data_IF_212124833511
#
_entry.id   IF_212124833511
#
_cell.length_a   1.000
_cell.length_b   1.000
_cell.length_c   1.000
_cell.angle_alpha   90.00
_cell.angle_beta   90.00
_cell.angle_gamma   90.00
#
_symmetry.space_group_name_H-M   'P 1'
#
loop_
_entity.id
_entity.type
_entity.pdbx_description
1 polymer ?
#
# COMPACT_ATOMS: atom_id res chain seq x y z
N UNK A 1 -32.99 -38.77 -2.78
CA UNK A 1 -32.29 -37.76 -2.67
C UNK A 1 -31.91 -38.09 -1.62
N UNK A 2 -30.13 -38.28 -1.18
CA UNK A 2 -30.01 -38.23 -0.16
C UNK A 2 -30.14 -36.73 0.96
N UNK A 3 -30.67 -36.88 2.44
CA UNK A 3 -30.74 -35.51 3.00
C UNK A 3 -30.00 -34.62 2.94
N UNK A 4 -30.18 -33.18 2.21
CA UNK A 4 -28.91 -32.36 2.59
C UNK A 4 -28.50 -31.98 3.78
N UNK A 5 -27.07 -32.07 4.10
CA UNK A 5 -26.21 -31.99 5.10
C UNK A 5 -26.89 -30.10 5.58
N UNK A 6 -27.22 -30.38 7.58
CA UNK A 6 -27.31 -29.79 7.80
C UNK A 6 -26.23 -28.22 8.00
N UNK A 7 -26.37 -27.29 7.73
CA UNK A 7 -25.50 -25.78 7.57
C UNK A 7 -25.16 -25.34 9.09
N UNK A 8 -23.98 -25.60 9.04
CA UNK A 8 -23.01 -25.10 10.21
C UNK A 8 -22.65 -24.10 10.30
N UNK A 9 -23.63 -22.91 11.08
CA UNK A 9 -23.28 -21.57 11.49
C UNK A 9 -22.22 -21.12 11.54
N UNK A 10 -21.73 -22.00 12.61
CA UNK A 10 -20.26 -21.75 13.85
C UNK A 10 -19.36 -21.80 12.66
N UNK A 11 -19.47 -22.58 11.89
CA UNK A 11 -18.14 -23.05 10.64
C UNK A 11 -18.22 -21.87 9.56
N UNK A 12 -19.19 -21.21 8.68
CA UNK A 12 -19.33 -20.32 8.13
C UNK A 12 -18.96 -19.38 8.90
N UNK A 13 -18.86 -18.76 10.00
CA UNK A 13 -18.87 -17.82 10.79
C UNK A 13 -17.18 -17.30 10.97
N UNK A 14 -16.81 -18.95 11.31
CA UNK A 14 -15.05 -18.80 11.58
C UNK A 14 -14.59 -19.03 10.54
N UNK A 15 -14.80 -19.70 9.19
CA UNK A 15 -14.22 -19.76 7.57
C UNK A 15 -14.24 -17.66 7.57
N UNK A 16 -15.61 -17.32 7.57
CA UNK A 16 -15.99 -15.74 7.05
C UNK A 16 -14.58 -14.73 7.80
N UNK A 17 -14.30 -15.28 9.17
CA UNK A 17 -13.40 -14.52 10.23
C UNK A 17 -11.85 -14.70 10.16
N UNK A 18 -11.54 -16.31 9.80
CA UNK A 18 -10.32 -16.60 9.25
C UNK A 18 -10.07 -15.80 7.79
N UNK A 19 -11.04 -15.90 6.76
CA UNK A 19 -11.17 -14.91 5.25
C UNK A 19 -10.50 -13.66 5.51
N UNK A 20 -11.51 -12.80 6.43
CA UNK A 20 -11.13 -11.54 6.43
C UNK A 20 -9.64 -11.18 7.38
N UNK A 21 -9.29 -12.17 8.49
CA UNK A 21 -7.62 -12.07 8.65
C UNK A 21 -7.20 -12.17 8.17
N UNK A 22 -7.17 -12.88 7.17
CA UNK A 22 -5.64 -13.69 6.00
C UNK A 22 -5.96 -12.25 4.93
N UNK A 23 -6.80 -11.99 4.50
CA UNK A 23 -7.33 -10.78 3.81
C UNK A 23 -6.41 -9.53 4.49
N UNK A 24 -6.50 -9.10 5.43
CA UNK A 24 -6.07 -8.41 5.96
C UNK A 24 -4.41 -8.08 6.47
N UNK A 25 -4.03 -9.69 6.39
CA UNK A 25 -2.67 -10.08 6.40
C UNK A 25 -1.65 -9.94 5.77
N UNK A 26 -2.56 -10.14 4.55
CA UNK A 26 -2.16 -10.07 2.96
C UNK A 26 -2.04 -8.56 2.27
N UNK A 27 -3.04 -7.99 2.69
CA UNK A 27 -2.70 -5.99 2.47
C UNK A 27 -1.65 -5.81 3.04
N UNK A 28 -1.38 -5.73 4.58
CA UNK A 28 -0.16 -5.63 5.46
C UNK A 28 1.23 -5.79 4.13
N UNK A 29 1.39 -6.74 3.82
CA UNK A 29 2.27 -7.46 3.40
C UNK A 29 2.52 -7.18 2.25
N UNK A 30 1.55 -6.62 1.31
CA UNK A 30 1.65 -6.10 0.28
C UNK A 30 2.21 -4.91 -0.22
N UNK A 31 1.69 -3.93 1.26
CA UNK A 31 2.15 -2.81 1.47
C UNK A 31 3.67 -2.45 1.57
N UNK A 32 4.16 -3.40 2.85
CA UNK A 32 5.70 -3.31 2.84
C UNK A 32 6.30 -4.20 1.68
N UNK A 33 6.01 -4.86 0.57
CA UNK A 33 6.72 -5.14 -0.38
C UNK A 33 7.10 -4.27 -1.62
N UNK A 34 5.19 -3.62 -1.82
CA UNK A 34 5.35 -2.40 -2.94
C UNK A 34 6.67 -1.01 -2.53
N UNK A 35 6.29 -1.03 -1.18
CA UNK A 35 7.32 0.35 -0.83
C UNK A 35 9.00 -0.25 -0.84
N UNK A 36 9.07 -1.54 -0.45
CA UNK A 36 10.47 -1.93 -0.95
C UNK A 36 10.78 -2.03 -2.55
N UNK A 37 10.00 -2.50 -3.03
CA UNK A 37 10.14 -2.73 -4.12
C UNK A 37 10.42 -1.35 -5.10
N UNK A 38 10.23 -0.48 -5.26
CA UNK A 38 10.08 1.05 -5.04
C UNK A 38 11.07 1.91 -4.53
N UNK A 39 11.48 1.62 -3.77
CA UNK A 39 12.22 1.64 -2.97
C UNK A 39 14.01 1.29 -4.20
N UNK A 40 13.88 -0.20 -3.72
CA UNK A 40 15.42 -0.48 -4.91
C UNK A 40 14.75 -0.38 -6.37
N UNK A 41 14.04 -0.09 -6.53
CA UNK A 41 14.19 0.40 -8.14
C UNK A 41 14.90 1.71 -8.04
N UNK A 42 14.14 2.97 -7.24
CA UNK A 42 15.06 4.00 -7.43
C UNK A 42 16.15 4.05 -6.80
N UNK A 43 16.29 3.76 -6.22
CA UNK A 43 18.11 2.89 -5.68
C UNK A 43 18.88 2.71 -6.91
N UNK A 44 18.45 1.47 -7.29
CA UNK A 44 18.76 0.72 -8.59
C UNK A 44 19.46 1.93 -9.70
N UNK A 45 18.28 2.66 -9.90
CA UNK A 45 18.41 3.28 -10.87
C UNK A 45 19.38 4.66 -10.67
N UNK A 46 19.59 5.50 -9.75
CA UNK A 46 19.85 6.37 -9.31
C UNK A 46 21.34 5.74 -8.97
N UNK A 47 21.89 4.35 -8.33
CA UNK A 47 23.39 4.04 -8.92
C UNK A 47 23.93 3.99 -10.08
N UNK A 48 22.83 3.85 -11.29
CA UNK A 48 23.30 3.56 -12.84
C UNK A 48 24.09 5.34 -13.35
N UNK A 49 23.34 6.31 -12.68
CA UNK A 49 24.11 7.45 -13.43
C UNK A 49 25.53 7.92 -13.08
N UNK A 50 26.09 7.59 -12.66
CA UNK A 50 27.38 7.70 -12.19
C UNK A 50 28.20 7.30 -13.02
N UNK A 51 27.72 5.97 -13.74
CA UNK A 51 28.45 4.94 -13.99
C UNK A 51 28.43 5.27 -15.80
N UNK A 52 27.61 6.20 -16.23
CA UNK A 52 27.44 6.58 -17.74
C UNK A 52 28.42 7.62 -18.10
N UNK A 53 29.37 7.48 -19.14
CA UNK A 53 30.45 8.21 -19.81
C UNK A 53 29.75 9.07 -20.67
N UNK A 54 29.56 10.61 -19.90
CA UNK A 54 28.95 11.58 -21.42
C UNK A 54 30.18 12.27 -22.33
N UNK A 55 30.09 12.16 -23.44
CA UNK A 55 30.82 12.62 -24.41
C UNK A 55 30.10 13.89 -25.03
N UNK A 56 30.69 15.44 -25.28
CA UNK A 56 30.21 16.28 -25.45
C UNK A 56 28.78 15.73 -26.75
N UNK A 57 28.97 15.53 -27.63
CA UNK A 57 28.26 14.74 -28.69
C UNK A 57 26.82 13.77 -28.04
N UNK A 58 27.07 13.12 -27.57
CA UNK A 58 26.03 12.39 -26.37
C UNK A 58 25.18 13.24 -25.31
N UNK A 59 25.91 13.87 -24.39
CA UNK A 59 24.96 14.87 -23.51
C UNK A 59 23.52 15.02 -24.12
N UNK A 60 23.58 14.83 -25.21
CA UNK A 60 21.99 15.67 -25.94
C UNK A 60 21.06 14.33 -25.78
N UNK A 61 21.53 13.16 -26.47
CA UNK A 61 20.70 11.69 -26.46
C UNK A 61 20.80 11.61 -24.82
N UNK A 62 21.77 11.53 -23.76
CA UNK A 62 21.92 11.15 -22.77
C UNK A 62 20.78 11.99 -21.31
N UNK A 63 20.72 13.39 -21.82
CA UNK A 63 19.89 14.27 -20.96
C UNK A 63 18.15 13.46 -21.57
N UNK A 64 17.99 13.48 -22.71
CA UNK A 64 16.34 12.80 -23.10
C UNK A 64 16.31 11.76 -22.12
N UNK A 65 17.53 10.89 -22.42
CA UNK A 65 17.11 9.42 -21.66
C UNK A 65 16.42 9.65 -20.55
N UNK A 66 17.65 9.97 -20.16
CA UNK A 66 17.63 10.67 -17.73
C UNK A 66 16.15 11.43 -18.05
N UNK A 67 16.16 11.91 -18.74
CA UNK A 67 14.78 12.88 -18.62
C UNK A 67 13.44 11.79 -18.77
N UNK A 68 13.45 11.12 -19.86
CA UNK A 68 12.87 9.95 -20.05
C UNK A 68 12.67 8.55 -18.60
N UNK A 69 13.84 8.51 -18.10
CA UNK A 69 13.57 7.51 -17.10
C UNK A 69 13.02 8.43 -15.84
N UNK A 70 12.99 9.82 -14.89
CA UNK A 70 12.80 9.97 -14.16
C UNK A 70 11.36 10.43 -14.31
N UNK A 71 11.05 10.64 -15.55
CA UNK A 71 9.30 10.75 -15.93
C UNK A 71 9.26 9.64 -15.65
N UNK A 72 9.35 8.57 -15.79
CA UNK A 72 8.93 7.09 -15.77
C UNK A 72 8.87 6.67 -13.82
N UNK A 73 10.07 7.00 -13.55
CA UNK A 73 10.12 6.75 -11.97
C UNK A 73 9.13 7.76 -11.33
N UNK A 74 8.79 9.10 -12.04
CA UNK A 74 7.63 10.04 -11.17
C UNK A 74 6.17 9.22 -11.67
N UNK A 75 5.86 8.59 -12.71
CA UNK A 75 4.78 7.73 -12.87
C UNK A 75 4.48 6.52 -12.06
N UNK A 76 5.79 5.90 -11.81
CA UNK A 76 6.07 4.82 -11.06
C UNK A 76 5.33 5.10 -9.36
N UNK A 77 6.34 6.43 -9.15
CA UNK A 77 5.76 6.88 -7.67
C UNK A 77 4.49 7.36 -7.27
N UNK A 78 3.67 7.78 -8.29
CA UNK A 78 2.39 7.94 -8.82
C UNK A 78 1.23 7.10 -8.07
N UNK A 79 1.48 5.60 -9.04
CA UNK A 79 1.03 4.92 -8.71
C UNK A 79 1.39 4.12 -7.93
N UNK A 80 2.62 4.05 -7.14
CA UNK A 80 2.62 2.97 -5.89
C UNK A 80 2.01 4.31 -4.70
N UNK A 81 1.88 5.27 -4.79
CA UNK A 81 0.94 6.60 -3.82
C UNK A 81 -0.32 5.60 -3.76
N UNK A 82 -1.04 5.71 -4.96
CA UNK A 82 -2.29 4.79 -4.98
C UNK A 82 -2.65 3.92 -4.84
N UNK A 83 -1.59 3.12 -4.86
CA UNK A 83 -1.13 1.46 -4.49
C UNK A 83 -1.69 1.45 -2.74
N UNK A 84 -0.48 2.16 -2.47
CA UNK A 84 -0.80 2.80 -0.87
C UNK A 84 -2.02 3.16 -0.01
N UNK A 85 -2.36 4.19 -0.91
CA UNK A 85 -3.75 4.74 -0.70
C UNK A 85 -5.24 3.69 -0.45
N UNK A 86 -4.71 2.79 -1.69
CA UNK A 86 -5.97 1.22 -1.68
C UNK A 86 -5.82 0.26 -0.74
N UNK A 87 -4.51 0.12 -0.71
CA UNK A 87 -4.30 -1.10 0.64
C UNK A 87 -4.33 -0.72 1.58
N UNK A 88 -4.24 0.74 1.96
CA UNK A 88 -5.07 1.33 3.55
C UNK A 88 -6.67 1.17 3.38
N UNK A 89 -7.13 1.52 2.45
CA UNK A 89 -8.35 1.30 2.35
C UNK A 89 -9.30 -0.29 2.91
N UNK A 90 -8.76 -1.37 1.73
CA UNK A 90 -9.06 -2.52 2.14
C UNK A 90 -8.90 -3.12 3.19
N UNK A 91 -7.68 -2.55 4.15
CA UNK A 91 -7.73 -3.11 5.45
C UNK A 91 -8.34 -2.34 6.21
N UNK A 92 -8.81 -1.27 5.99
CA UNK A 92 -9.98 -0.73 6.79
C UNK A 92 -11.37 -1.31 6.44
N UNK A 93 -11.62 -1.61 4.96
CA UNK A 93 -13.10 -2.39 4.99
C UNK A 93 -12.73 -3.68 5.82
N UNK A 94 -11.81 -4.47 5.23
CA UNK A 94 -12.07 -5.72 6.14
C UNK A 94 -11.82 -5.30 8.02
N UNK A 95 -11.52 -4.25 7.97
CA UNK A 95 -11.40 -4.55 9.61
C UNK A 95 -12.68 -4.32 10.28
N UNK A 96 -13.74 -3.29 9.33
CA UNK A 96 -15.05 -2.95 9.74
C UNK A 96 -15.84 -4.53 9.15
N UNK A 97 -15.43 -5.24 8.59
CA UNK A 97 -16.10 -6.63 8.64
C UNK A 97 -15.91 -7.41 9.27
N UNK A 98 -14.73 -7.44 9.66
CA UNK A 98 -14.49 -8.40 10.93
C UNK A 98 -14.83 -7.94 12.29
N UNK A 99 -15.91 -6.44 12.87
CA UNK A 99 -16.21 -6.06 13.80
C UNK A 99 -17.84 -6.24 13.26
N UNK A 100 -18.33 -6.27 12.23
CA UNK A 100 -19.33 -6.66 12.17
C UNK A 100 -19.71 -7.90 12.44
N UNK A 101 -18.56 -9.25 12.53
CA UNK A 101 -18.92 -10.20 13.13
C UNK A 101 -18.92 -10.05 14.69
N UNK A 102 -18.25 -9.26 15.24
CA UNK A 102 -17.87 -9.57 16.82
C UNK A 102 -19.07 -8.44 17.28
N UNK A 103 -19.63 -7.37 16.89
CA UNK A 103 -20.80 -6.51 17.05
C UNK A 103 -22.06 -7.55 17.21
N UNK A 104 -22.40 -8.60 16.15
CA UNK A 104 -23.35 -9.61 16.29
C UNK A 104 -23.09 -10.52 17.57
N UNK A 105 -21.86 -10.99 18.06
CA UNK A 105 -21.92 -11.64 19.10
C UNK A 105 -21.76 -11.06 20.70
N UNK A 106 -21.64 -9.77 20.15
CA UNK A 106 -21.46 -8.39 21.48
C UNK A 106 -23.49 -8.32 21.76
N UNK A 107 -23.57 -8.67 20.44
CA UNK A 107 -25.24 -8.08 20.99
C UNK A 107 -25.85 -9.84 21.50
N UNK A 108 -25.31 -10.92 21.53
CA UNK A 108 -25.84 -11.90 21.86
C UNK A 108 -25.22 -12.57 23.37
N UNK A 109 -24.48 -11.62 23.26
CA UNK A 109 -23.08 -11.85 24.54
C UNK A 109 -22.81 -10.86 25.17
N UNK A 110 -23.55 -10.61 26.32
CA UNK A 110 -22.48 -9.23 26.53
C UNK A 110 -20.92 -9.56 27.23
N UNK A 111 -21.04 -10.49 28.18
CA UNK A 111 -20.23 -10.85 28.78
C UNK A 111 -18.39 -10.76 28.38
N UNK A 112 -18.50 -10.75 26.80
CA UNK A 112 -17.24 -10.84 25.87
C UNK A 112 -16.89 -9.72 25.56
N UNK A 113 -17.92 -8.34 25.43
CA UNK A 113 -17.72 -7.40 25.05
C UNK A 113 -16.59 -6.47 25.31
N UNK A 114 -16.24 -6.43 26.81
CA UNK A 114 -14.96 -5.85 26.96
C UNK A 114 -13.66 -6.54 26.77
N UNK A 115 -13.48 -8.01 25.96
CA UNK A 115 -11.99 -8.36 25.22
C UNK A 115 -12.04 -7.65 23.92
N UNK A 116 -12.80 -7.07 23.42
CA UNK A 116 -12.60 -6.65 21.87
C UNK A 116 -12.69 -5.08 22.19
N UNK A 117 -11.27 -4.32 21.84
CA UNK A 117 -10.84 -2.93 21.72
C UNK A 117 -11.45 -1.91 21.23
N UNK A 118 -11.81 -2.61 19.52
CA UNK A 118 -12.72 -2.33 18.69
C UNK A 118 -13.95 -2.47 18.12
N UNK A 119 -14.88 -2.35 17.94
CA UNK A 119 -16.69 -2.26 17.58
C UNK A 119 -16.18 -1.46 16.10
N UNK A 120 -17.38 -1.84 15.44
CA UNK A 120 -17.86 -1.02 13.88
C UNK A 120 -17.81 0.45 14.24
N UNK A 121 -18.61 0.91 15.76
CA UNK A 121 -18.60 2.38 15.97
C UNK A 121 -17.04 3.05 16.62
N UNK A 122 -16.53 2.50 16.68
CA UNK A 122 -15.30 2.85 17.18
C UNK A 122 -13.51 2.43 17.00
N UNK A 123 -13.98 1.85 15.35
CA UNK A 123 -13.22 1.88 14.79
C UNK A 123 -12.33 2.75 14.31
N UNK A 124 -10.29 3.04 14.74
CA UNK A 124 -10.15 4.18 14.20
C UNK A 124 -10.03 4.85 13.01
N UNK A 125 -10.22 6.21 12.67
CA UNK A 125 -10.62 6.73 11.21
C UNK A 125 -9.12 6.22 10.29
N UNK A 126 -8.53 5.97 9.31
CA UNK A 126 -7.89 5.75 8.40
C UNK A 126 -6.56 6.91 8.46
N UNK A 127 -7.00 8.23 9.02
CA UNK A 127 -6.01 9.26 8.22
C UNK A 127 -5.24 9.72 9.68
N UNK A 128 -4.52 8.62 10.44
CA UNK A 128 -3.61 9.24 11.58
C UNK A 128 -2.30 9.31 10.85
N UNK A 129 -2.01 10.65 11.68
CA UNK A 129 -0.68 11.18 11.21
C UNK A 129 0.35 10.31 11.67
N UNK A 130 2.00 10.75 11.20
CA UNK A 130 2.86 9.66 11.77
C UNK A 130 2.57 8.42 11.99
N UNK A 131 1.92 7.41 11.69
CA UNK A 131 1.57 5.81 11.45
C UNK A 131 2.43 5.52 10.34
N UNK A 132 2.82 4.13 10.43
CA UNK A 132 4.11 3.60 9.14
C UNK A 132 3.21 3.80 8.15
N UNK A 133 2.04 2.97 7.77
CA UNK A 133 1.70 3.61 6.62
C UNK A 133 1.47 5.09 5.82
N UNK A 134 1.70 5.90 6.65
CA UNK A 134 1.53 7.11 6.13
C UNK A 134 3.34 8.21 5.75
N UNK A 135 3.91 7.25 6.66
CA UNK A 135 5.88 7.33 6.27
C UNK A 135 6.42 6.74 5.49
N UNK A 136 5.46 5.62 4.94
CA UNK A 136 5.91 4.88 3.82
C UNK A 136 5.10 5.82 2.45
N UNK A 137 4.62 6.69 2.48
CA UNK A 137 3.67 7.52 1.16
C UNK A 137 4.56 8.53 0.95
N UNK A 138 4.79 9.09 2.19
CA UNK A 138 6.03 10.26 2.35
C UNK A 138 7.03 9.91 1.47
N UNK A 139 7.55 8.85 2.27
CA UNK A 139 8.31 8.34 1.61
C UNK A 139 8.72 8.33 0.18
N UNK A 140 7.91 7.73 -0.53
CA UNK A 140 7.00 7.51 -1.97
C UNK A 140 7.04 9.20 -2.93
N UNK A 141 6.25 9.62 -1.91
CA UNK A 141 6.02 11.19 -2.65
C UNK A 141 7.56 11.70 -2.09
N UNK A 142 8.35 11.99 -1.83
CA UNK A 142 9.53 12.83 -1.55
C UNK A 142 10.03 12.43 -2.66
N UNK A 143 10.65 10.85 -3.00
CA UNK A 143 11.68 10.33 -4.01
C UNK A 143 10.86 10.66 -5.30
N UNK A 144 9.99 10.25 -5.52
CA UNK A 144 8.81 11.04 -6.88
C UNK A 144 9.01 12.71 -6.77
N UNK A 145 8.85 13.43 -5.88
CA UNK A 145 9.16 14.82 -6.37
C UNK A 145 10.51 15.00 -6.41
N UNK A 146 11.50 14.29 -6.29
CA UNK A 146 12.99 14.72 -6.86
C UNK A 146 13.02 14.51 -8.17
N UNK A 147 12.58 12.77 -8.34
CA UNK A 147 12.39 12.47 -9.71
C UNK A 147 12.04 13.48 -10.73
N UNK A 148 10.58 14.10 -10.54
CA UNK A 148 10.19 15.11 -10.97
C UNK A 148 11.14 15.95 -11.24
N UNK A 149 11.57 16.57 -10.15
CA UNK A 149 12.66 17.53 -10.09
C UNK A 149 14.01 17.70 -11.00
N UNK A 150 14.47 15.80 -11.07
CA UNK A 150 15.38 15.87 -12.39
C UNK A 150 14.94 15.30 -13.88
N UNK A 151 13.66 15.23 -13.41
CA UNK A 151 13.10 15.55 -14.85
C UNK A 151 13.17 17.10 -15.62
N UNK A 152 13.11 17.73 -14.89
CA UNK A 152 12.94 19.52 -15.18
C UNK A 152 14.62 19.57 -15.67
N UNK A 153 15.41 19.45 -14.60
CA UNK A 153 16.48 19.47 -14.67
C UNK A 153 17.03 18.96 -15.68
N UNK A 154 16.56 17.72 -16.46
CA UNK A 154 17.30 17.22 -17.54
C UNK A 154 16.88 18.31 -19.04
N UNK A 155 15.80 18.34 -18.72
CA UNK A 155 15.10 19.10 -19.88
C UNK A 155 15.70 20.68 -19.61
N UNK A 156 15.74 21.06 -19.28
CA UNK A 156 16.31 22.88 -19.16
C UNK A 156 17.33 22.84 -19.55
N UNK A 157 18.20 22.00 -18.96
CA UNK A 157 20.17 21.40 -19.24
C UNK A 157 20.29 21.04 -20.56
N UNK A 158 19.30 20.25 -21.44
CA UNK A 158 19.51 19.82 -22.66
C UNK A 158 20.10 20.86 -24.11
#
# INVERSE_FOLDING_TARGET
MPPKPKLNTDEILRAEYDYIANTVFQSNEDRSRVTSFFLVTIGSLAAAIPGTILSEDSLRGASLAFAGLFLMLTILGALTLAQLARLRAAWHESAQAMNTIKDFYIKHYKEIAPAFKWQTKTLPPTDKPFSIANLMAVEVTLLSAVATAAVAFFLLFY
#
